data_IF_778744123709
#
_entry.id   IF_778744123709
#
_cell.length_a   1.000
_cell.length_b   1.000
_cell.length_c   1.000
_cell.angle_alpha   90.00
_cell.angle_beta   90.00
_cell.angle_gamma   90.00
#
_symmetry.space_group_name_H-M   'P 1'
#
loop_
_entity.id
_entity.type
_entity.pdbx_description
1 polymer ?
#
# COMPACT_ATOMS: atom_id res chain seq x y z
N UNK A 1 -29.14 -21.59 -7.80
CA UNK A 1 -29.21 -20.92 -6.41
C UNK A 1 -29.33 -19.64 -6.02
N UNK A 2 -29.44 -19.06 -5.10
CA UNK A 2 -29.57 -17.45 -5.30
C UNK A 2 -28.05 -17.13 -4.71
N UNK A 3 -27.40 -15.89 -5.33
CA UNK A 3 -26.30 -15.35 -4.83
C UNK A 3 -26.32 -15.00 -3.80
N UNK A 4 -26.24 -15.18 -2.60
CA UNK A 4 -26.28 -14.53 -1.46
C UNK A 4 -25.11 -12.94 -1.35
N UNK A 5 -25.95 -11.75 -1.48
CA UNK A 5 -25.07 -11.15 -1.36
C UNK A 5 -24.01 -10.52 0.09
N UNK A 6 -23.02 -10.33 0.22
CA UNK A 6 -22.93 -10.21 1.51
C UNK A 6 -23.15 -9.10 1.99
N UNK A 7 -23.81 -9.60 3.78
CA UNK A 7 -24.60 -9.05 4.38
C UNK A 7 -23.56 -7.72 4.36
N UNK A 8 -23.47 -6.41 4.56
CA UNK A 8 -22.63 -5.16 4.85
C UNK A 8 -22.79 -5.51 6.34
N UNK A 9 -21.22 -5.44 6.30
CA UNK A 9 -21.04 -5.48 8.11
C UNK A 9 -21.59 -4.38 8.84
N UNK A 10 -22.11 -4.94 10.03
CA UNK A 10 -22.34 -4.35 10.84
C UNK A 10 -22.00 -2.97 11.28
N UNK A 11 -22.20 -1.63 11.78
CA UNK A 11 -21.55 -0.15 11.15
C UNK A 11 -21.33 -0.60 13.25
N UNK A 12 -19.93 -0.54 13.16
CA UNK A 12 -18.88 -0.43 14.78
C UNK A 12 -19.58 0.78 15.21
N UNK A 13 -19.71 0.44 16.68
CA UNK A 13 -20.04 2.03 17.27
C UNK A 13 -18.99 2.25 18.17
N UNK A 14 -18.63 3.17 18.66
CA UNK A 14 -17.63 3.74 19.44
C UNK A 14 -18.52 4.02 20.58
N UNK A 15 -18.24 4.12 22.05
CA UNK A 15 -18.71 4.48 23.44
C UNK A 15 -18.15 5.75 24.28
N UNK A 16 -18.44 6.31 24.72
CA UNK A 16 -17.96 7.40 25.33
C UNK A 16 -19.11 8.17 26.36
N UNK A 17 -18.07 8.31 27.70
CA UNK A 17 -19.12 9.28 28.77
C UNK A 17 -18.51 11.01 28.08
N UNK A 18 -18.94 11.82 28.06
CA UNK A 18 -18.82 13.06 28.48
C UNK A 18 -19.90 14.07 29.05
N UNK A 19 -19.38 14.52 30.26
CA UNK A 19 -20.04 15.44 31.38
C UNK A 19 -21.21 14.67 31.97
N UNK A 20 -21.22 13.15 31.94
CA UNK A 20 -21.75 12.16 32.81
C UNK A 20 -23.07 11.63 31.48
N UNK A 21 -23.07 12.04 30.65
CA UNK A 21 -23.63 11.43 29.37
C UNK A 21 -23.05 10.31 28.91
N UNK A 22 -23.63 9.09 28.79
CA UNK A 22 -23.17 8.48 27.81
C UNK A 22 -23.33 8.56 26.08
N UNK A 23 -22.62 8.59 25.54
CA UNK A 23 -22.69 8.94 24.26
C UNK A 23 -22.57 7.67 23.59
N UNK A 24 -22.86 7.72 22.12
CA UNK A 24 -22.26 6.96 20.97
C UNK A 24 -21.85 7.65 19.65
N UNK A 25 -21.14 7.27 18.41
CA UNK A 25 -21.26 7.56 17.38
C UNK A 25 -20.65 6.30 16.51
N UNK A 26 -20.65 6.47 15.02
CA UNK A 26 -20.01 5.67 14.26
C UNK A 26 -18.72 5.71 14.67
N UNK A 27 -18.72 4.49 14.59
CA UNK A 27 -16.52 4.39 14.28
C UNK A 27 -16.29 4.24 13.01
N UNK A 28 -15.07 4.64 12.35
CA UNK A 28 -14.53 4.45 11.45
C UNK A 28 -13.35 4.22 11.33
N UNK A 29 -12.59 3.06 10.70
CA UNK A 29 -11.42 2.76 9.94
C UNK A 29 -11.17 1.58 9.04
N UNK A 30 -10.19 2.49 8.23
CA UNK A 30 -9.98 1.96 7.15
C UNK A 30 -8.97 0.82 6.94
N UNK A 31 -7.95 0.95 7.52
CA UNK A 31 -6.90 -0.23 8.64
C UNK A 31 -7.98 -1.56 9.15
N UNK A 32 -9.08 -1.35 9.44
CA UNK A 32 -10.43 -2.48 10.19
C UNK A 32 -9.62 -2.55 11.38
N UNK A 33 -9.66 -1.78 12.07
CA UNK A 33 -8.98 -1.62 13.63
C UNK A 33 -10.47 -1.33 14.46
N UNK A 34 -10.71 -2.32 15.17
CA UNK A 34 -11.93 -2.03 15.52
C UNK A 34 -12.10 -0.97 16.91
N UNK A 35 -13.54 -0.70 17.17
CA UNK A 35 -13.15 0.55 18.10
C UNK A 35 -12.99 0.82 19.33
N UNK A 36 -12.08 1.47 19.92
CA UNK A 36 -11.14 1.33 21.17
C UNK A 36 -12.71 1.31 22.21
N UNK A 37 -12.22 0.26 23.27
CA UNK A 37 -12.91 0.10 24.47
C UNK A 37 -12.92 1.05 25.41
N UNK A 38 -11.87 1.97 25.90
CA UNK A 38 -12.15 3.27 26.85
C UNK A 38 -11.38 4.34 25.67
N UNK A 39 -12.36 5.24 26.24
CA UNK A 39 -12.56 6.53 25.81
C UNK A 39 -12.52 7.70 27.01
N UNK A 40 -11.52 8.62 26.66
CA UNK A 40 -11.33 9.79 27.50
C UNK A 40 -11.66 11.16 26.23
N UNK A 41 -12.20 12.00 26.93
CA UNK A 41 -12.00 13.83 26.41
C UNK A 41 -10.87 14.08 26.57
N UNK A 42 -10.37 14.35 25.44
CA UNK A 42 -9.06 15.17 25.65
C UNK A 42 -9.17 17.19 24.71
N UNK A 43 -8.62 17.71 25.04
CA UNK A 43 -8.26 19.42 25.15
C UNK A 43 -6.56 20.04 24.91
N UNK A 44 -6.61 21.31 24.23
CA UNK A 44 -5.90 21.88 24.77
C UNK A 44 -4.65 22.13 25.81
N UNK A 45 -5.21 21.14 26.97
CA UNK A 45 -4.89 21.41 28.22
C UNK A 45 -4.28 20.14 28.00
N UNK A 46 -4.74 18.69 27.56
CA UNK A 46 -3.86 17.56 27.34
C UNK A 46 -2.56 17.43 27.68
N UNK A 47 -1.70 16.84 28.49
CA UNK A 47 -0.04 16.43 28.57
C UNK A 47 0.46 15.96 27.70
N UNK A 48 1.10 15.62 27.17
CA UNK A 48 1.93 14.89 25.86
C UNK A 48 2.14 13.71 26.46
N UNK A 49 2.96 13.89 27.89
CA UNK A 49 2.73 12.32 28.51
C UNK A 49 2.09 11.71 28.97
N UNK A 50 0.95 12.11 29.36
CA UNK A 50 0.04 11.57 30.18
C UNK A 50 -1.09 11.07 28.69
N UNK A 51 -1.12 11.38 27.80
CA UNK A 51 -1.99 11.18 26.13
C UNK A 51 -0.93 9.96 26.02
N UNK A 52 0.13 9.99 25.58
CA UNK A 52 1.13 8.82 25.26
C UNK A 52 0.70 7.27 26.49
N UNK A 53 1.00 7.69 27.61
CA UNK A 53 0.59 6.50 28.30
C UNK A 53 -0.63 5.98 27.90
N UNK A 54 -1.57 6.60 28.22
CA UNK A 54 -3.14 6.20 27.77
C UNK A 54 -3.20 5.81 26.75
N UNK A 55 -2.37 6.11 25.45
CA UNK A 55 -2.72 5.60 24.52
C UNK A 55 -1.95 4.28 24.36
N UNK A 56 -0.59 3.85 25.03
CA UNK A 56 -0.11 3.15 24.83
C UNK A 56 -0.91 2.04 25.97
N UNK A 57 -1.59 2.16 27.00
CA UNK A 57 -2.53 1.26 27.93
C UNK A 57 -4.05 1.42 26.92
N UNK A 58 -3.82 1.87 25.55
CA UNK A 58 -5.41 1.79 24.40
C UNK A 58 -6.03 2.22 25.21
N UNK A 59 -6.36 3.40 26.03
CA UNK A 59 -7.40 4.13 25.92
C UNK A 59 -7.59 5.82 24.94
N UNK A 60 -8.16 5.67 24.14
CA UNK A 60 -8.23 6.85 23.05
C UNK A 60 -8.85 8.01 23.70
N UNK A 61 -8.22 8.94 22.96
CA UNK A 61 -8.28 10.50 23.16
C UNK A 61 -9.14 11.20 22.43
N UNK A 62 -10.13 11.16 22.58
CA UNK A 62 -11.29 12.03 21.45
C UNK A 62 -11.39 13.80 22.10
N UNK A 63 -10.79 14.02 20.70
CA UNK A 63 -10.48 15.36 20.28
C UNK A 63 -11.49 16.18 20.72
N UNK A 64 -11.52 17.43 21.66
CA UNK A 64 -12.46 18.63 21.56
C UNK A 64 -11.85 19.73 21.83
N UNK A 65 -10.34 20.18 21.45
CA UNK A 65 -9.76 21.19 21.48
C UNK A 65 -9.50 21.95 20.18
N UNK A 66 -8.20 22.74 19.81
CA UNK A 66 -8.17 22.93 18.14
C UNK A 66 -7.14 21.97 17.79
N UNK A 67 -7.34 22.02 16.24
CA UNK A 67 -7.59 20.91 15.71
C UNK A 67 -5.38 20.96 15.49
N UNK A 68 -5.24 22.38 15.37
CA UNK A 68 -3.63 22.42 14.60
C UNK A 68 -3.09 21.85 16.18
N UNK A 69 -3.37 21.67 17.84
CA UNK A 69 -3.13 21.20 18.63
C UNK A 69 -3.19 19.98 18.72
N UNK A 70 -3.98 19.53 18.06
CA UNK A 70 -4.36 17.79 18.05
C UNK A 70 -3.17 17.32 16.85
N UNK A 71 -2.84 18.33 15.89
CA UNK A 71 -1.47 17.42 15.12
C UNK A 71 -0.12 17.52 15.76
N UNK A 72 -0.23 18.75 16.69
CA UNK A 72 1.19 18.65 17.43
C UNK A 72 1.35 18.08 18.37
N UNK A 73 -0.14 17.81 19.11
CA UNK A 73 -0.15 16.53 20.18
C UNK A 73 0.05 15.02 19.57
N UNK A 74 -0.29 14.52 17.70
CA UNK A 74 -0.05 13.10 17.48
C UNK A 74 1.79 13.59 17.16
N UNK A 75 1.98 14.69 16.90
CA UNK A 75 3.83 14.46 16.50
C UNK A 75 4.30 14.49 17.73
N UNK A 76 3.64 14.71 19.01
CA UNK A 76 4.60 14.64 20.23
C UNK A 76 4.38 13.38 20.52
N UNK A 77 3.56 12.21 20.08
CA UNK A 77 3.28 10.99 20.60
C UNK A 77 4.23 10.01 19.59
N UNK A 78 4.27 10.73 18.42
CA UNK A 78 5.21 9.76 17.61
C UNK A 78 6.96 10.01 18.00
N UNK A 79 7.30 11.32 18.21
CA UNK A 79 8.44 11.53 18.39
C UNK A 79 8.52 10.41 20.04
N UNK A 80 7.60 10.38 21.04
CA UNK A 80 7.59 9.37 22.31
C UNK A 80 8.05 8.22 21.61
N UNK A 81 6.83 7.65 20.81
CA UNK A 81 6.97 6.31 20.09
C UNK A 81 8.25 5.72 19.89
N UNK A 82 9.18 6.92 18.56
CA UNK A 82 10.50 6.51 18.83
C UNK A 82 11.63 6.55 19.43
N UNK A 83 11.40 7.40 20.91
CA UNK A 83 12.44 7.30 21.37
C UNK A 83 12.37 6.23 22.67
N UNK A 84 11.11 5.73 22.91
CA UNK A 84 10.87 4.24 23.21
C UNK A 84 11.51 2.91 22.68
N UNK A 85 11.48 3.40 21.69
CA UNK A 85 12.13 2.17 20.82
C UNK A 85 13.85 2.27 21.22
N UNK A 86 13.71 3.32 21.13
CA UNK A 86 15.71 2.84 21.47
C UNK A 86 16.29 2.71 22.90
N UNK A 87 16.90 1.87 23.08
CA UNK A 87 17.30 1.34 24.10
C UNK A 87 17.53 2.33 25.57
N UNK A 88 16.78 2.39 26.43
CA UNK A 88 17.79 3.32 27.74
C UNK A 88 19.05 2.88 28.25
N UNK A 89 19.25 3.87 28.44
CA UNK A 89 20.87 3.95 28.62
C UNK A 89 21.18 3.12 30.08
N UNK A 90 19.98 2.60 30.76
CA UNK A 90 20.33 2.12 32.14
C UNK A 90 19.16 0.93 31.99
N UNK A 91 18.70 0.40 30.31
CA UNK A 91 18.42 -1.04 30.55
C UNK A 91 19.50 -1.65 29.56
N UNK A 92 19.69 -3.20 30.21
CA UNK A 92 20.67 -4.02 29.58
C UNK A 92 20.47 -3.79 28.23
N UNK A 93 21.20 -4.29 27.11
CA UNK A 93 21.11 -4.01 25.91
C UNK A 93 20.32 -5.04 25.74
N UNK A 94 18.85 -4.19 24.56
CA UNK A 94 18.59 -5.69 23.88
C UNK A 94 19.50 -6.61 22.74
N UNK A 95 18.80 -7.81 23.32
CA UNK A 95 19.93 -8.92 22.18
C UNK A 95 20.24 -8.69 20.99
N UNK A 96 20.32 -7.82 20.24
CA UNK A 96 20.68 -8.16 18.85
C UNK A 96 20.33 -8.99 17.75
N UNK A 97 19.06 -8.73 16.64
CA UNK A 97 18.27 -9.63 16.45
C UNK A 97 19.68 -10.87 15.67
N UNK A 98 19.48 -12.18 15.75
CA UNK A 98 20.46 -12.56 14.91
C UNK A 98 20.44 -13.30 13.75
N UNK A 99 19.06 -12.94 13.01
CA UNK A 99 19.09 -13.14 11.52
C UNK A 99 17.36 -11.89 11.02
N UNK A 100 18.27 -11.53 9.91
CA UNK A 100 17.80 -10.97 8.97
C UNK A 100 15.92 -10.87 8.98
N UNK A 101 15.27 -11.69 9.05
CA UNK A 101 14.23 -12.51 9.40
C UNK A 101 13.87 -11.87 10.84
N UNK A 102 14.84 -12.48 11.68
CA UNK A 102 14.23 -11.69 13.09
C UNK A 102 14.07 -10.09 13.35
N UNK A 103 15.26 -9.46 12.68
CA UNK A 103 15.16 -7.98 12.60
C UNK A 103 14.00 -7.66 11.59
N UNK A 104 13.39 -8.00 10.58
CA UNK A 104 12.21 -7.61 9.77
C UNK A 104 10.88 -8.04 11.04
N UNK A 105 11.02 -8.86 11.58
CA UNK A 105 9.63 -9.28 12.37
C UNK A 105 9.62 -7.95 13.34
N UNK A 106 10.82 -7.71 14.24
CA UNK A 106 10.71 -6.85 15.24
C UNK A 106 10.34 -5.62 14.93
N UNK A 107 10.72 -5.23 13.33
CA UNK A 107 10.74 -4.02 13.41
C UNK A 107 8.99 -4.13 12.61
N UNK A 108 8.57 -4.92 12.31
CA UNK A 108 6.71 -4.97 11.89
C UNK A 108 6.64 -5.05 13.39
N UNK A 109 6.72 -5.53 13.91
CA UNK A 109 5.70 -5.33 15.43
C UNK A 109 5.98 -4.23 15.96
N UNK A 110 7.29 -3.49 16.08
CA UNK A 110 7.26 -1.92 16.69
C UNK A 110 6.44 -0.95 15.60
N UNK A 111 6.61 -0.98 14.26
CA UNK A 111 5.60 -0.29 13.89
C UNK A 111 4.29 -0.32 13.38
N UNK A 112 3.76 -1.88 13.66
CA UNK A 112 2.26 -2.06 14.03
C UNK A 112 1.61 -1.31 15.47
N UNK A 113 2.77 -1.61 16.99
CA UNK A 113 2.91 -1.06 18.06
C UNK A 113 2.82 0.36 17.94
N UNK A 114 3.42 0.91 17.30
CA UNK A 114 3.63 2.59 16.58
C UNK A 114 2.34 2.85 16.12
N UNK A 115 1.87 2.35 14.96
CA UNK A 115 0.60 3.07 14.32
C UNK A 115 -0.66 2.56 15.50
N UNK A 116 -0.87 1.89 16.34
CA UNK A 116 -1.91 1.19 16.84
C UNK A 116 -1.90 2.68 17.94
N UNK A 117 -0.47 2.77 18.97
CA UNK A 117 -0.40 4.01 19.81
C UNK A 117 -0.95 5.39 19.16
N UNK A 118 -0.11 5.87 18.43
CA UNK A 118 -1.06 6.68 17.10
C UNK A 118 -2.66 6.77 16.92
N UNK A 119 -3.04 6.00 16.55
CA UNK A 119 -4.45 5.72 15.98
C UNK A 119 -5.03 6.24 17.54
N UNK A 120 -4.82 6.33 18.48
CA UNK A 120 -5.81 6.38 19.67
C UNK A 120 -6.19 8.14 20.09
N UNK A 121 -5.14 8.69 19.14
CA UNK A 121 -6.08 10.18 18.89
C UNK A 121 -6.61 10.06 17.82
N UNK A 122 -8.14 10.42 18.18
CA UNK A 122 -9.34 10.23 17.81
C UNK A 122 -9.60 11.98 16.97
N UNK A 123 -10.71 11.94 16.39
CA UNK A 123 -11.23 13.22 15.59
C UNK A 123 -12.68 12.89 15.24
N UNK A 124 -13.68 13.43 15.78
CA UNK A 124 -15.03 13.86 15.44
C UNK A 124 -15.26 14.22 14.12
N UNK A 125 -16.12 13.69 13.23
CA UNK A 125 -16.71 14.29 12.08
C UNK A 125 -18.80 14.32 12.59
N UNK A 126 -19.07 15.75 11.57
CA UNK A 126 -20.20 15.82 11.17
C UNK A 126 -20.31 15.34 10.36
N UNK A 127 -22.06 15.92 9.44
CA UNK A 127 -22.58 15.52 8.41
C UNK A 127 -21.65 15.43 7.49
N UNK A 128 -21.74 15.32 6.16
CA UNK A 128 -20.42 16.05 5.25
C UNK A 128 -18.89 16.26 4.92
N UNK A 129 -18.29 15.16 6.63
CA UNK A 129 -17.41 15.28 6.67
C UNK A 129 -16.66 16.71 7.40
N UNK A 130 -17.61 17.27 7.54
CA UNK A 130 -17.12 18.54 8.37
C UNK A 130 -16.77 18.21 10.12
N UNK A 131 -15.56 18.29 10.34
CA UNK A 131 -14.95 18.78 11.50
C UNK A 131 -15.17 19.91 12.67
N UNK A 132 -15.93 19.52 13.56
CA UNK A 132 -16.48 20.23 14.67
C UNK A 132 -15.61 20.88 15.51
N UNK A 133 -14.20 21.27 14.81
CA UNK A 133 -12.73 21.47 15.71
C UNK A 133 -12.28 23.04 15.13
N UNK A 134 -12.00 23.71 16.10
CA UNK A 134 -11.39 25.35 15.84
C UNK A 134 -10.51 24.59 14.94
N UNK A 135 -9.73 25.69 13.80
CA UNK A 135 -9.01 25.75 12.93
C UNK A 135 -9.36 24.49 11.83
N UNK A 136 -10.05 23.44 12.14
CA UNK A 136 -9.79 22.70 11.45
C UNK A 136 -9.74 22.64 9.34
N UNK A 137 -9.19 21.77 9.10
CA UNK A 137 -9.25 21.83 7.57
C UNK A 137 -10.92 21.41 6.39
N UNK A 138 -10.72 22.10 5.48
CA UNK A 138 -11.55 21.83 4.32
C UNK A 138 -11.20 20.10 4.01
N UNK A 139 -11.76 18.98 4.83
CA UNK A 139 -11.21 17.76 4.33
C UNK A 139 -12.25 16.84 3.33
N UNK A 140 -13.36 17.33 2.69
CA UNK A 140 -14.62 17.00 2.14
C UNK A 140 -14.10 16.20 0.84
N UNK A 141 -13.46 16.89 0.24
CA UNK A 141 -12.60 16.06 -1.39
C UNK A 141 -11.65 14.67 -1.20
N UNK A 142 -10.37 15.04 -0.05
CA UNK A 142 -9.76 13.81 0.77
C UNK A 142 -10.23 13.03 0.89
N UNK A 143 -11.44 12.75 2.08
CA UNK A 143 -12.33 12.06 2.32
C UNK A 143 -13.56 11.32 1.57
N UNK A 144 -14.23 12.11 0.54
CA UNK A 144 -14.83 11.68 -0.31
C UNK A 144 -14.26 10.65 -1.76
N UNK A 145 -12.92 11.27 -1.75
CA UNK A 145 -11.66 10.26 -2.61
C UNK A 145 -12.18 8.81 -2.07
N UNK A 146 -11.38 8.87 -0.72
CA UNK A 146 -11.24 7.71 0.03
C UNK A 146 -12.64 7.09 0.30
N UNK A 147 -13.69 7.43 1.10
CA UNK A 147 -14.48 6.96 1.85
C UNK A 147 -15.63 6.85 0.96
N UNK A 148 -15.95 7.68 -0.51
CA UNK A 148 -16.97 7.99 -0.81
C UNK A 148 -18.23 8.47 -0.36
N UNK A 149 -19.51 8.87 -0.26
CA UNK A 149 -20.22 10.00 -0.30
C UNK A 149 -20.89 9.11 1.24
N UNK A 150 -21.01 10.30 2.05
CA UNK A 150 -20.84 9.78 3.52
C UNK A 150 -21.94 10.86 4.21
N UNK A 151 -23.09 10.49 5.08
CA UNK A 151 -24.11 11.95 5.74
C UNK A 151 -24.03 11.78 6.72
N UNK A 152 -23.44 10.86 7.64
CA UNK A 152 -23.71 10.28 8.99
C UNK A 152 -22.60 10.87 9.94
N UNK A 153 -22.68 11.66 10.89
CA UNK A 153 -21.63 11.21 12.13
C UNK A 153 -20.52 10.24 12.48
N UNK A 154 -19.46 10.96 12.67
CA UNK A 154 -18.14 9.45 12.69
C UNK A 154 -17.61 9.82 13.35
N UNK A 155 -16.69 8.74 14.42
CA UNK A 155 -15.10 8.88 14.74
C UNK A 155 -14.41 8.37 14.35
N UNK A 156 -13.04 8.76 13.59
CA UNK A 156 -11.83 8.04 13.29
C UNK A 156 -10.68 8.76 14.27
N UNK A 157 -9.85 8.12 13.64
CA UNK A 157 -8.48 8.17 14.12
C UNK A 157 -7.93 9.62 13.36
N UNK A 158 -7.46 10.65 14.13
CA UNK A 158 -6.35 11.62 13.30
C UNK A 158 -5.21 11.13 12.30
N UNK A 159 -4.79 9.91 12.89
CA UNK A 159 -3.49 9.48 12.16
C UNK A 159 -4.26 8.89 10.63
N UNK A 160 -5.52 8.77 10.69
CA UNK A 160 -6.16 8.06 9.35
C UNK A 160 -6.55 9.56 8.45
N UNK A 161 -6.84 10.27 9.25
CA UNK A 161 -7.21 11.73 8.46
C UNK A 161 -5.70 12.90 7.55
N UNK A 162 -5.10 12.43 8.38
CA UNK A 162 -3.65 12.99 8.02
C UNK A 162 -3.00 12.07 6.63
N UNK A 163 -3.32 10.80 6.68
CA UNK A 163 -2.93 9.72 5.64
C UNK A 163 -4.24 9.87 4.52
N UNK A 164 -5.35 10.19 4.87
CA UNK A 164 -6.07 10.67 3.55
C UNK A 164 -6.07 12.25 2.86
N UNK A 165 -5.62 13.04 4.00
CA UNK A 165 -5.27 14.37 3.54
C UNK A 165 -4.11 14.48 2.41
N UNK A 166 -2.75 13.71 2.71
CA UNK A 166 -1.81 13.12 2.18
C UNK A 166 -2.06 12.67 0.92
N UNK A 167 -2.67 11.79 0.74
CA UNK A 167 -3.38 10.58 -0.50
C UNK A 167 -4.23 11.62 -1.24
N UNK A 168 -4.77 12.70 -1.36
CA UNK A 168 -5.33 13.88 -1.47
C UNK A 168 -4.68 14.43 -2.62
N UNK A 169 -3.91 14.93 -1.59
CA UNK A 169 -2.24 16.03 -2.28
C UNK A 169 -1.35 15.10 -3.05
N UNK A 170 -1.23 13.89 -3.30
CA UNK A 170 -0.39 13.00 -4.17
C UNK A 170 -1.31 12.91 -5.14
N UNK A 171 -2.80 12.57 -5.15
CA UNK A 171 -3.29 12.22 -6.41
C UNK A 171 -3.95 13.42 -6.91
N UNK A 172 -3.80 14.99 -6.26
CA UNK A 172 -3.82 15.93 -7.34
C UNK A 172 -2.64 16.75 -8.01
N UNK A 173 -1.39 16.22 -6.95
CA UNK A 173 0.14 16.84 -7.51
C UNK A 173 -0.14 15.75 -8.97
N UNK A 174 -0.29 14.51 -8.54
CA UNK A 174 0.63 13.64 -9.19
C UNK A 174 1.91 12.77 -9.12
N UNK A 175 2.65 11.69 -9.49
CA UNK A 175 4.21 11.16 -9.59
C UNK A 175 4.26 11.49 -11.21
N UNK A 176 5.32 12.12 -10.99
CA UNK A 176 6.38 12.19 -12.46
C UNK A 176 6.86 10.63 -12.99
N UNK A 177 6.49 10.22 -14.30
CA UNK A 177 6.89 8.90 -15.08
C UNK A 177 7.37 9.61 -16.08
N UNK A 178 8.97 9.39 -15.98
CA UNK A 178 9.78 10.10 -17.38
C UNK A 178 9.57 9.37 -18.61
N UNK A 179 9.35 8.00 -18.42
CA UNK A 179 8.94 7.13 -19.56
C UNK A 179 7.79 7.41 -19.90
N UNK A 180 7.09 7.59 -19.60
CA UNK A 180 5.40 8.57 -20.09
C UNK A 180 5.42 10.05 -20.65
N UNK A 181 6.50 10.66 -19.95
CA UNK A 181 6.52 12.31 -20.21
C UNK A 181 5.28 12.77 -19.61
N UNK A 182 4.82 12.25 -18.53
CA UNK A 182 3.22 12.48 -17.84
C UNK A 182 3.38 11.94 -16.53
N UNK A 183 2.37 12.63 -15.62
CA UNK A 183 2.26 12.17 -14.45
C UNK A 183 0.55 11.43 -14.21
N UNK A 184 1.39 10.46 -13.51
CA UNK A 184 0.46 9.41 -12.61
C UNK A 184 -0.34 9.85 -11.38
N UNK A 185 -1.78 10.22 -11.29
CA UNK A 185 -1.90 10.27 -10.11
C UNK A 185 -2.89 9.33 -9.06
N UNK A 186 -2.29 8.87 -7.77
CA UNK A 186 -2.69 7.76 -7.27
C UNK A 186 -3.82 7.81 -6.54
N UNK A 187 -4.67 7.04 -6.32
CA UNK A 187 -5.44 7.21 -5.91
C UNK A 187 -5.51 6.66 -4.35
N UNK A 188 -6.28 6.85 -3.19
CA UNK A 188 -5.79 6.57 -1.47
C UNK A 188 -6.14 5.10 -2.01
N UNK A 189 -5.28 4.39 -1.18
CA UNK A 189 -4.90 2.51 -0.82
C UNK A 189 -4.76 1.94 -2.44
N UNK A 190 -4.35 2.72 -3.49
CA UNK A 190 -3.18 2.21 -4.55
C UNK A 190 -2.07 2.80 -4.33
N UNK A 191 -1.03 1.99 -4.91
CA UNK A 191 0.22 1.94 -4.94
C UNK A 191 0.85 3.34 -5.61
N UNK A 192 1.37 4.04 -5.16
CA UNK A 192 2.11 5.03 -6.08
C UNK A 192 3.28 4.61 -6.32
N UNK A 193 3.08 4.91 -7.80
CA UNK A 193 4.61 4.18 -8.64
C UNK A 193 5.85 5.59 -8.27
N UNK A 194 6.19 6.31 -6.92
CA UNK A 194 7.29 7.07 -6.53
C UNK A 194 8.69 6.09 -7.08
N UNK A 195 8.71 4.58 -6.95
CA UNK A 195 10.30 4.05 -6.99
C UNK A 195 9.62 3.73 -8.65
N UNK A 196 10.52 5.06 -9.51
CA UNK A 196 10.48 4.34 -10.97
C UNK A 196 11.08 3.45 -11.78
N UNK A 197 12.32 2.54 -11.03
CA UNK A 197 13.28 1.95 -11.41
C UNK A 197 12.71 1.01 -11.77
N UNK A 198 11.34 0.30 -11.53
CA UNK A 198 10.53 -0.76 -12.08
C UNK A 198 9.78 -0.39 -13.30
N UNK A 199 9.24 0.58 -13.20
CA UNK A 199 8.99 1.36 -14.40
C UNK A 199 9.72 1.31 -16.29
N UNK A 200 11.08 1.89 -15.53
CA UNK A 200 12.00 1.71 -16.10
C UNK A 200 12.31 0.73 -16.81
N UNK A 201 12.59 -0.08 -16.06
CA UNK A 201 13.24 -1.96 -16.60
C UNK A 201 12.04 -1.99 -17.45
N UNK A 202 11.03 -1.53 -17.42
CA UNK A 202 10.15 -2.31 -18.29
C UNK A 202 10.17 -0.93 -20.03
N UNK A 203 9.70 0.33 -19.41
CA UNK A 203 10.20 1.04 -20.65
C UNK A 203 11.37 0.78 -21.06
N UNK A 204 12.50 -0.01 -21.12
CA UNK A 204 14.00 -0.05 -21.54
C UNK A 204 14.30 -1.59 -21.88
N UNK A 205 13.47 -2.56 -21.14
CA UNK A 205 13.78 -4.23 -21.74
C UNK A 205 12.87 -3.93 -23.26
N UNK A 206 14.21 -4.85 -24.32
CA UNK A 206 13.31 -4.55 -25.98
C UNK A 206 12.41 -5.74 -25.50
N UNK A 207 11.18 -5.02 -26.52
CA UNK A 207 9.78 -5.98 -26.30
C UNK A 207 10.09 -6.94 -27.30
N UNK A 208 9.63 -8.16 -27.33
CA UNK A 208 9.39 -9.19 -28.46
C UNK A 208 8.69 -9.29 -29.57
N UNK A 209 9.65 -9.64 -30.54
CA UNK A 209 9.45 -8.93 -32.35
C UNK A 209 8.00 -9.11 -32.33
N UNK A 210 7.01 -7.90 -32.61
CA UNK A 210 5.80 -8.06 -33.32
C UNK A 210 4.74 -8.25 -32.21
N UNK A 211 5.00 -7.78 -30.81
CA UNK A 211 4.13 -7.91 -29.85
C UNK A 211 3.09 -7.11 -30.03
N UNK A 212 1.84 -7.24 -30.44
CA UNK A 212 0.48 -6.35 -30.71
C UNK A 212 -0.62 -6.24 -29.49
N UNK A 213 0.00 -7.61 -28.79
CA UNK A 213 -0.99 -7.72 -27.24
C UNK A 213 -0.53 -7.50 -26.12
N UNK A 214 -0.48 -7.02 -25.38
CA UNK A 214 -0.28 -7.36 -23.85
C UNK A 214 -0.70 -7.96 -23.06
N UNK A 215 -0.64 -8.59 -21.53
CA UNK A 215 -1.49 -8.66 -20.36
C UNK A 215 -0.69 -7.86 -19.64
N UNK A 216 -1.32 -6.91 -18.45
CA UNK A 216 -0.78 -6.09 -17.37
C UNK A 216 -1.35 -6.91 -16.05
N UNK A 217 -0.99 -7.48 -15.34
CA UNK A 217 -1.79 -8.21 -14.23
C UNK A 217 -0.93 -7.59 -13.22
N UNK A 218 -2.29 -7.10 -12.52
CA UNK A 218 -2.40 -5.98 -11.42
C UNK A 218 -2.11 -4.99 -11.42
N UNK A 219 -2.59 -4.22 -12.41
CA UNK A 219 -2.34 -2.81 -13.00
C UNK A 219 -2.57 -1.76 -12.35
N UNK A 220 -2.92 -2.04 -11.01
CA UNK A 220 -2.74 -0.73 -10.05
C UNK A 220 -3.13 0.59 -10.45
N UNK A 221 -2.16 1.59 -10.97
CA UNK A 221 -2.44 2.84 -11.41
C UNK A 221 -2.23 2.75 -12.26
N UNK A 222 -2.28 1.89 -13.28
CA UNK A 222 -2.55 1.62 -14.84
C UNK A 222 -0.72 1.93 -15.71
N UNK A 223 0.08 2.56 -14.67
CA UNK A 223 1.32 2.62 -15.25
C UNK A 223 1.98 1.97 -16.24
N UNK A 224 1.92 0.53 -15.97
CA UNK A 224 3.04 -0.23 -17.03
C UNK A 224 2.03 -0.67 -18.15
N UNK A 225 0.56 -0.83 -18.38
CA UNK A 225 -0.32 -0.74 -19.15
C UNK A 225 0.27 0.64 -19.82
N UNK A 226 0.03 1.80 -19.33
CA UNK A 226 0.31 2.75 -19.91
C UNK A 226 1.79 2.82 -20.93
N UNK A 227 2.87 2.62 -20.34
CA UNK A 227 4.38 2.34 -20.87
C UNK A 227 4.31 1.63 -22.08
N UNK A 228 3.40 0.19 -22.06
CA UNK A 228 3.26 -0.61 -23.10
C UNK A 228 2.69 -0.11 -24.18
N UNK A 229 1.69 0.69 -23.79
CA UNK A 229 1.09 1.18 -24.93
C UNK A 229 1.49 2.63 -25.57
N UNK A 230 2.24 2.98 -24.99
CA UNK A 230 3.46 4.50 -25.58
C UNK A 230 4.56 3.83 -26.18
N UNK A 231 4.92 2.33 -25.75
CA UNK A 231 6.11 1.70 -26.44
C UNK A 231 5.75 1.16 -27.91
N UNK A 232 4.03 1.08 -28.26
CA UNK A 232 3.51 0.88 -29.59
C UNK A 232 3.06 -0.52 -29.48
N UNK A 233 2.82 -1.27 -28.32
CA UNK A 233 2.14 -2.26 -28.12
C UNK A 233 0.75 -1.72 -28.52
N UNK A 234 -0.32 -2.23 -29.46
CA UNK A 234 -1.43 -1.91 -30.19
C UNK A 234 -2.78 -1.78 -29.34
N UNK A 235 -2.68 -3.16 -28.10
CA UNK A 235 -3.91 -3.12 -27.41
C UNK A 235 -3.06 -3.85 -26.18
N UNK A 236 -3.58 -3.19 -24.88
CA UNK A 236 -3.17 -4.02 -23.55
C UNK A 236 -4.52 -4.03 -22.78
N UNK A 237 -4.35 -5.38 -22.42
CA UNK A 237 -5.54 -5.86 -20.97
C UNK A 237 -4.98 -5.95 -19.79
N UNK A 238 -5.42 -4.56 -18.95
CA UNK A 238 -4.85 -4.50 -17.34
C UNK A 238 -6.06 -5.25 -16.76
N UNK A 239 -5.25 -5.96 -15.80
CA UNK A 239 -6.27 -6.71 -14.95
C UNK A 239 -5.90 -6.67 -13.61
N UNK A 240 -7.08 -6.13 -12.32
CA UNK A 240 -6.24 -5.71 -10.83
C UNK A 240 -7.87 -6.48 -10.49
N UNK A 241 -8.14 -7.17 -9.43
CA UNK A 241 -8.78 -7.43 -8.59
C UNK A 241 -9.77 -6.23 -7.39
N UNK A 242 -8.72 -5.43 -7.32
CA UNK A 242 -9.23 -4.00 -6.70
C UNK A 242 -10.39 -3.09 -6.95
N UNK A 243 -11.33 -3.23 -7.42
CA UNK A 243 -12.20 -1.92 -7.70
C UNK A 243 -11.35 -0.77 -7.27
N UNK A 244 -10.61 -0.31 -6.60
CA UNK A 244 -10.18 1.36 -6.39
C UNK A 244 -8.95 1.33 -7.33
N UNK A 245 -8.19 0.22 -7.47
CA UNK A 245 -7.12 0.01 -8.65
C UNK A 245 -7.90 0.85 -10.16
N UNK A 246 -8.67 -0.35 -10.47
CA UNK A 246 -9.35 -0.25 -11.74
C UNK A 246 -10.09 1.09 -11.90
N UNK A 247 -10.30 1.91 -11.02
CA UNK A 247 -11.09 3.54 -10.74
C UNK A 247 -9.64 4.16 -10.87
N UNK A 248 -8.55 4.04 -10.73
CA UNK A 248 -7.14 4.64 -10.63
C UNK A 248 -6.75 4.91 -11.84
N UNK A 249 -6.60 3.37 -12.40
CA UNK A 249 -5.82 3.56 -14.17
C UNK A 249 -7.31 3.64 -14.82
N UNK A 250 -8.10 3.70 -14.80
CA UNK A 250 -9.12 4.73 -15.49
C UNK A 250 -9.20 5.74 -15.85
N UNK A 251 -9.29 6.57 -14.28
CA UNK A 251 -8.44 7.87 -14.68
C UNK A 251 -7.20 8.51 -14.97
N UNK A 252 -6.04 7.35 -14.74
CA UNK A 252 -5.11 8.23 -15.07
C UNK A 252 -4.62 7.71 -16.87
N UNK A 253 -5.28 6.79 -17.38
CA UNK A 253 -5.34 6.26 -19.15
C UNK A 253 -5.99 7.50 -20.13
N UNK A 254 -7.25 7.61 -19.24
CA UNK A 254 -8.10 8.66 -20.01
C UNK A 254 -7.36 10.14 -19.36
N UNK A 255 -6.64 10.60 -18.63
CA UNK A 255 -5.83 11.53 -19.00
C UNK A 255 -4.77 11.61 -19.54
N UNK A 256 -4.13 9.88 -20.01
CA UNK A 256 -3.27 9.89 -21.19
C UNK A 256 -3.33 9.62 -22.18
N UNK A 257 -5.12 9.71 -22.97
CA UNK A 257 -5.36 9.60 -23.97
C UNK A 257 -5.55 8.54 -24.51
N UNK A 258 -5.06 7.04 -24.07
CA UNK A 258 -4.73 5.85 -23.70
C UNK A 258 -5.95 4.73 -23.33
N UNK A 259 -7.05 5.29 -23.08
CA UNK A 259 -8.07 4.72 -22.80
C UNK A 259 -8.98 3.60 -24.09
N UNK A 260 -8.45 4.07 -25.41
CA UNK A 260 -9.20 3.56 -26.59
C UNK A 260 -8.02 2.07 -26.95
N UNK A 261 -7.14 2.50 -26.40
CA UNK A 261 -6.09 1.30 -26.32
C UNK A 261 -5.48 -0.22 -25.20
N UNK A 262 -6.44 0.28 -24.11
CA UNK A 262 -6.13 -0.34 -23.24
C UNK A 262 -7.52 -0.57 -22.22
N UNK A 263 -7.88 -2.01 -22.53
CA UNK A 263 -9.01 -2.26 -21.86
C UNK A 263 -8.68 -2.62 -20.32
N UNK A 264 -9.53 -2.50 -19.16
CA UNK A 264 -9.20 -2.74 -17.59
C UNK A 264 -10.55 -3.56 -17.48
N UNK A 265 -10.07 -4.94 -16.50
CA UNK A 265 -11.03 -6.18 -16.80
C UNK A 265 -10.47 -6.44 -14.39
N UNK A 266 -11.47 -6.60 -14.12
CA UNK A 266 -11.56 -6.82 -12.85
C UNK A 266 -11.88 -8.25 -12.78
N UNK A 267 -10.68 -9.18 -12.59
CA UNK A 267 -10.37 -10.30 -13.06
C UNK A 267 -9.16 -10.41 -11.50
N UNK A 268 -9.30 -11.51 -11.04
CA UNK A 268 -7.94 -12.31 -10.10
C UNK A 268 -6.72 -12.96 -11.10
N UNK A 269 -6.16 -12.05 -11.22
CA UNK A 269 -4.99 -12.47 -11.66
C UNK A 269 -5.16 -12.29 -13.46
N UNK A 270 -5.37 -13.84 -14.60
CA UNK A 270 -5.55 -13.47 -15.76
C UNK A 270 -6.71 -12.77 -16.70
N UNK A 271 -6.92 -12.14 -17.42
CA UNK A 271 -7.96 -12.39 -17.99
C UNK A 271 -8.04 -13.57 -19.27
N UNK A 272 -9.49 -13.72 -19.47
CA UNK A 272 -9.00 -14.63 -20.65
C UNK A 272 -8.48 -14.83 -22.21
N UNK A 273 -8.23 -16.03 -22.73
CA UNK A 273 -6.96 -15.80 -24.30
C UNK A 273 -5.54 -16.10 -23.25
N UNK A 274 -4.64 -15.60 -24.28
CA UNK A 274 -3.36 -15.91 -24.80
C UNK A 274 -2.67 -14.77 -25.20
N UNK A 275 -1.63 -14.21 -24.74
CA UNK A 275 -0.86 -12.77 -25.09
C UNK A 275 0.20 -13.24 -25.42
N UNK A 276 1.12 -12.47 -26.63
CA UNK A 276 2.56 -13.05 -27.00
C UNK A 276 3.55 -12.20 -25.66
N UNK A 277 2.97 -11.13 -24.84
CA UNK A 277 3.63 -10.74 -24.00
C UNK A 277 2.83 -10.48 -22.59
N UNK A 278 3.48 -10.69 -21.47
CA UNK A 278 2.51 -10.62 -20.23
C UNK A 278 3.13 -10.18 -19.30
N UNK A 279 3.14 -8.67 -18.63
CA UNK A 279 3.86 -8.41 -17.34
C UNK A 279 3.09 -8.35 -16.08
N UNK A 280 3.81 -8.94 -14.78
CA UNK A 280 3.35 -8.61 -13.74
C UNK A 280 4.37 -7.79 -12.20
N UNK A 281 3.50 -6.95 -12.25
CA UNK A 281 4.79 -6.14 -11.07
C UNK A 281 3.60 -6.72 -9.59
N UNK A 282 4.19 -8.20 -9.04
CA UNK A 282 3.65 -8.37 -8.06
C UNK A 282 3.82 -8.10 -6.03
N UNK A 283 3.25 -7.93 -5.27
CA UNK A 283 3.88 -7.12 -4.35
C UNK A 283 5.19 -8.38 -3.76
N UNK A 284 6.06 -7.66 -3.20
CA UNK A 284 7.74 -7.79 -3.56
C UNK A 284 8.16 -9.41 -2.07
N UNK A 285 7.16 -8.72 -0.89
CA UNK A 285 7.94 -9.57 0.12
C UNK A 285 6.30 -10.36 0.66
N UNK A 286 6.80 -11.72 1.28
CA UNK A 286 6.04 -12.70 1.67
C UNK A 286 5.44 -12.44 3.11
N UNK A 287 4.48 -11.13 3.74
CA UNK A 287 4.15 -10.94 4.90
C UNK A 287 2.92 -10.73 5.00
N UNK A 288 2.09 -10.41 5.96
CA UNK A 288 0.93 -10.15 5.71
C UNK A 288 0.40 -8.36 5.63
N UNK A 289 -0.11 -7.80 5.36
CA UNK A 289 -0.58 -6.46 4.98
C UNK A 289 -0.77 -5.80 6.30
N UNK A 290 -1.03 -4.63 7.20
CA UNK A 290 -1.51 -4.02 8.34
C UNK A 290 -2.73 -3.16 7.55
N UNK A 291 -2.72 -2.79 6.74
CA UNK A 291 -3.28 -1.31 5.77
C UNK A 291 -3.30 -1.25 4.50
N UNK A 292 -4.37 -1.09 4.04
CA UNK A 292 -5.16 -1.27 2.82
C UNK A 292 -3.61 -1.12 1.54
N UNK A 293 -2.74 -0.08 1.72
CA UNK A 293 -1.52 0.42 0.87
C UNK A 293 -0.57 -0.13 1.00
N UNK A 294 -0.94 -1.60 2.04
CA UNK A 294 0.45 -2.36 2.39
C UNK A 294 -0.11 -3.86 1.50
N UNK A 295 -1.09 -3.85 0.90
CA UNK A 295 -1.59 -5.39 0.30
C UNK A 295 -0.38 -4.75 -1.50
N UNK A 296 -0.04 -3.67 -2.04
CA UNK A 296 0.79 -3.27 -2.61
C UNK A 296 2.15 -3.56 -2.48
N UNK A 297 3.02 -4.38 -1.16
CA UNK A 297 4.09 -4.19 -0.86
C UNK A 297 4.19 -5.76 -0.24
N UNK A 298 3.04 -5.78 0.71
CA UNK A 298 3.12 -7.37 1.05
C UNK A 298 2.29 -8.33 0.37
N UNK A 299 2.90 -9.97 0.10
CA UNK A 299 1.80 -10.44 -0.98
C UNK A 299 1.80 -12.03 0.45
N UNK A 300 1.30 -12.28 1.23
CA UNK A 300 0.84 -13.34 2.16
C UNK A 300 1.18 -14.68 1.59
N UNK A 301 2.61 -15.23 2.01
CA UNK A 301 2.41 -17.01 1.28
C UNK A 301 3.30 -16.51 -0.38
N UNK A 302 3.28 -15.31 -0.81
CA UNK A 302 3.82 -15.00 -2.31
C UNK A 302 2.46 -15.54 -3.04
N UNK A 303 1.36 -15.20 -2.98
CA UNK A 303 -0.03 -15.80 -3.19
C UNK A 303 0.06 -15.42 -4.58
N UNK A 304 0.33 -14.08 -5.33
CA UNK A 304 0.29 -13.19 -5.88
C UNK A 304 1.14 -13.95 -7.20
N UNK A 305 2.32 -13.78 -6.64
CA UNK A 305 3.52 -14.57 -7.38
C UNK A 305 3.57 -15.88 -7.80
N UNK A 306 3.10 -16.66 -6.99
CA UNK A 306 3.03 -17.92 -7.23
C UNK A 306 1.69 -18.24 -8.35
N UNK A 307 0.71 -17.51 -7.71
CA UNK A 307 -0.42 -17.79 -8.58
C UNK A 307 -0.34 -17.24 -10.11
N UNK A 308 0.34 -16.08 -10.44
CA UNK A 308 1.28 -15.65 -11.67
C UNK A 308 1.87 -16.57 -12.19
N UNK A 309 2.98 -17.29 -11.87
CA UNK A 309 3.93 -18.43 -12.31
C UNK A 309 2.90 -19.51 -12.64
N UNK A 310 2.05 -20.27 -11.98
CA UNK A 310 1.54 -21.12 -12.04
C UNK A 310 0.57 -21.03 -13.39
N UNK A 311 0.08 -20.02 -13.69
CA UNK A 311 -1.04 -19.31 -14.52
C UNK A 311 -0.18 -18.82 -15.99
N UNK A 312 1.18 -18.53 -16.20
CA UNK A 312 1.95 -17.85 -17.04
C UNK A 312 1.80 -18.74 -18.20
N UNK A 313 2.20 -19.85 -18.25
CA UNK A 313 2.57 -20.51 -19.64
C UNK A 313 1.38 -21.04 -20.21
N UNK A 314 0.19 -20.84 -19.56
CA UNK A 314 -1.47 -21.16 -20.31
C UNK A 314 -2.09 -19.75 -20.45
N UNK A 315 -1.20 -18.35 -20.57
CA UNK A 315 -1.81 -17.49 -21.06
C UNK A 315 -1.13 -16.60 -22.08
N UNK A 316 0.72 -17.57 -22.52
CA UNK A 316 0.96 -16.58 -23.22
C UNK A 316 0.81 -17.97 -24.46
N UNK A 317 1.08 -16.93 -25.53
CA UNK A 317 0.92 -17.77 -27.29
C UNK A 317 2.06 -18.32 -27.38
N UNK A 318 2.62 -19.40 -28.33
CA UNK A 318 3.77 -20.17 -28.88
C UNK A 318 4.63 -18.53 -28.91
N UNK A 319 6.24 -18.84 -28.19
CA UNK A 319 6.98 -17.99 -28.31
C UNK A 319 6.92 -16.68 -27.69
N UNK A 320 5.83 -16.61 -26.50
CA UNK A 320 5.40 -15.28 -26.02
C UNK A 320 6.28 -15.58 -24.70
N UNK A 321 6.51 -14.11 -23.89
CA UNK A 321 7.11 -14.12 -23.22
C UNK A 321 6.30 -13.34 -21.58
N UNK A 322 6.90 -13.74 -20.50
CA UNK A 322 6.14 -13.26 -18.93
C UNK A 322 7.52 -12.50 -18.79
N UNK A 323 6.81 -10.82 -18.49
CA UNK A 323 7.81 -10.11 -17.46
C UNK A 323 7.53 -10.19 -16.02
N UNK A 324 8.16 -10.68 -15.48
CA UNK A 324 7.93 -10.96 -13.79
C UNK A 324 9.07 -9.54 -13.15
N UNK A 325 8.63 -8.55 -13.03
CA UNK A 325 9.14 -7.29 -11.94
C UNK A 325 9.09 -8.25 -10.64
N UNK A 326 10.27 -7.90 -10.05
CA UNK A 326 10.57 -8.84 -8.58
C UNK A 326 12.12 -8.24 -7.76
N UNK A 327 11.61 -7.52 -6.77
CA UNK A 327 12.97 -7.09 -5.71
C UNK A 327 13.54 -8.56 -4.91
N UNK A 328 14.61 -8.84 -4.81
CA UNK A 328 15.26 -9.58 -3.74
C UNK A 328 15.43 -9.17 -2.67
N UNK A 329 14.71 -7.78 -2.24
CA UNK A 329 14.73 -7.50 -0.91
C UNK A 329 14.03 -8.58 -0.26
N UNK A 330 13.02 -9.43 -0.65
CA UNK A 330 12.90 -10.95 0.64
C UNK A 330 13.64 -11.66 0.33
N UNK A 331 14.77 -11.91 -0.27
CA UNK A 331 16.10 -13.19 -0.39
C UNK A 331 17.20 -12.08 0.76
N UNK A 332 17.22 -11.13 0.85
CA UNK A 332 17.85 -10.31 2.21
C UNK A 332 17.36 -10.49 2.83
N UNK A 333 16.26 -10.82 3.31
CA UNK A 333 15.31 -10.94 5.05
C UNK A 333 15.20 -11.97 4.92
N UNK A 334 15.59 -12.67 4.11
CA UNK A 334 15.42 -14.20 4.52
C UNK A 334 14.16 -15.05 4.60
N UNK A 335 13.19 -14.21 3.83
CA UNK A 335 11.46 -14.32 4.01
C UNK A 335 11.43 -15.49 2.92
N UNK A 336 12.01 -15.35 1.58
CA UNK A 336 12.29 -16.43 0.22
C UNK A 336 13.38 -15.91 0.08
N UNK A 337 14.05 -17.57 -0.07
CA UNK A 337 15.58 -17.60 -0.87
C UNK A 337 15.17 -17.30 -2.30
N UNK A 338 16.44 -17.09 -3.17
CA UNK A 338 16.51 -17.65 -4.53
C UNK A 338 16.00 -18.52 -5.16
N UNK A 339 16.53 -19.94 -4.46
CA UNK A 339 16.50 -21.31 -4.69
C UNK A 339 14.83 -21.67 -5.10
N UNK A 340 14.46 -21.17 -4.13
CA UNK A 340 12.57 -21.50 -3.76
C UNK A 340 12.15 -20.78 -5.12
N UNK A 341 12.35 -19.41 -5.53
CA UNK A 341 11.53 -18.67 -6.56
C UNK A 341 11.97 -19.54 -7.76
N UNK A 342 13.23 -20.12 -8.50
CA UNK A 342 13.43 -20.55 -9.32
C UNK A 342 13.06 -22.01 -9.05
N UNK A 343 12.79 -23.28 -8.47
CA UNK A 343 12.05 -24.15 -8.03
C UNK A 343 10.36 -23.60 -8.63
N UNK A 344 9.65 -22.58 -8.10
CA UNK A 344 8.54 -22.53 -8.64
C UNK A 344 8.49 -21.75 -9.91
N UNK A 345 9.33 -21.50 -10.49
CA UNK A 345 9.35 -21.10 -11.99
C UNK A 345 9.59 -22.18 -12.85
N UNK A 346 10.57 -23.49 -12.22
CA UNK A 346 11.02 -24.66 -13.13
C UNK A 346 9.61 -25.64 -12.85
N UNK A 347 8.78 -25.31 -11.53
CA UNK A 347 7.75 -26.06 -11.29
C UNK A 347 6.05 -25.82 -12.12
N UNK A 348 6.10 -25.01 -12.70
CA UNK A 348 5.13 -24.10 -13.35
C UNK A 348 5.55 -24.09 -15.21
N UNK A 349 6.47 -25.37 -15.68
CA UNK A 349 7.08 -25.21 -16.23
C UNK A 349 7.83 -24.35 -17.49
N UNK A 350 8.28 -23.40 -16.99
CA UNK A 350 8.96 -22.11 -17.23
C UNK A 350 9.78 -22.35 -17.05
N UNK A 351 11.23 -21.36 -18.11
CA UNK A 351 12.65 -21.12 -18.42
C UNK A 351 12.71 -20.04 -18.51
N UNK A 352 14.38 -19.34 -17.28
CA UNK A 352 13.95 -17.80 -17.71
C UNK A 352 14.94 -17.90 -18.98
N UNK A 353 14.88 -17.18 -19.59
CA UNK A 353 15.51 -16.06 -20.72
C UNK A 353 16.62 -15.40 -20.81
N UNK A 354 16.33 -14.40 -19.86
CA UNK A 354 16.86 -13.43 -19.40
C UNK A 354 16.72 -12.50 -17.97
N UNK A 355 17.08 -11.75 -17.47
CA UNK A 355 17.36 -10.75 -15.98
C UNK A 355 17.96 -9.65 -16.06
N UNK A 356 16.91 -8.38 -16.43
CA UNK A 356 17.36 -7.04 -16.34
C UNK A 356 17.52 -6.44 -15.09
N UNK A 357 18.35 -6.26 -14.41
CA UNK A 357 19.03 -5.73 -12.52
C UNK A 357 19.09 -4.30 -12.82
N UNK A 358 18.44 -3.55 -11.97
CA UNK A 358 18.58 -2.33 -11.49
C UNK A 358 18.69 -1.88 -9.88
N UNK A 359 19.81 -1.01 -9.33
CA UNK A 359 19.65 -1.03 -7.70
C UNK A 359 18.40 0.15 -8.02
N UNK A 360 18.11 -0.20 -6.09
CA UNK A 360 16.68 0.99 -5.96
C UNK A 360 18.27 2.81 -5.88
N UNK A 361 17.46 3.68 -6.62
CA UNK A 361 17.98 5.14 -6.13
C UNK A 361 17.28 5.53 -5.11
N UNK A 362 15.98 5.00 -4.02
CA UNK A 362 15.33 5.65 -3.28
C UNK A 362 15.78 5.80 -2.25
N UNK A 363 15.77 6.87 -1.38
CA UNK A 363 16.40 7.75 0.40
C UNK A 363 16.57 6.95 1.25
N UNK A 364 15.50 5.92 1.28
CA UNK A 364 15.78 4.38 2.34
C UNK A 364 16.87 3.30 2.42
N UNK A 365 17.25 3.62 0.63
CA UNK A 365 18.42 2.76 0.90
C UNK A 365 19.38 3.33 1.56
N UNK A 366 19.57 4.28 1.44
CA UNK A 366 20.82 4.88 1.54
C UNK A 366 20.93 5.41 3.90
N UNK A 367 19.68 5.68 4.46
CA UNK A 367 19.15 5.59 5.53
C UNK A 367 20.04 4.36 6.72
N UNK A 368 21.10 4.82 7.15
CA UNK A 368 21.42 3.88 7.79
C UNK A 368 20.86 3.88 9.73
N UNK A 369 20.03 4.62 9.55
CA UNK A 369 19.02 3.98 11.10
C UNK A 369 18.20 3.37 10.57
N UNK A 370 17.94 2.84 9.63
CA UNK A 370 17.09 1.85 9.36
C UNK A 370 17.28 0.74 9.76
N UNK A 371 16.27 -0.03 11.00
CA UNK A 371 17.20 -1.15 11.36
C UNK A 371 16.99 -2.81 10.43
N UNK A 372 16.46 -1.97 9.01
CA UNK A 372 16.45 -2.91 7.34
C UNK A 372 17.80 -2.69 6.57
N UNK A 373 18.62 -1.21 7.24
CA UNK A 373 19.34 -0.84 6.19
C UNK A 373 19.96 -1.90 5.56
N UNK A 374 21.01 -2.69 6.18
CA UNK A 374 22.02 -3.39 4.99
C UNK A 374 21.10 -4.39 4.06
N UNK A 375 19.33 -5.25 4.16
CA UNK A 375 19.22 -5.40 3.03
C UNK A 375 18.36 -4.71 2.20
N UNK A 376 17.93 -3.16 2.62
CA UNK A 376 17.86 -2.21 1.73
C UNK A 376 18.46 -1.61 0.86
N UNK A 377 20.12 -1.86 0.96
CA UNK A 377 21.60 -1.19 0.67
C UNK A 377 21.36 -2.34 -0.29
N UNK A 378 21.49 -3.77 -0.12
CA UNK A 378 21.91 -4.44 -1.03
C UNK A 378 20.67 -5.02 -2.16
N UNK A 379 19.49 -4.53 -1.94
CA UNK A 379 18.30 -4.76 -2.60
C UNK A 379 18.78 -4.66 -4.48
N UNK A 380 18.29 -5.49 -5.00
CA UNK A 380 18.15 -5.36 -6.49
C UNK A 380 16.76 -5.54 -7.00
N UNK A 381 16.19 -4.53 -8.02
CA UNK A 381 15.05 -5.08 -8.58
C UNK A 381 14.93 -5.03 -9.45
N UNK A 382 14.77 -6.51 -10.31
CA UNK A 382 14.80 -7.16 -11.50
C UNK A 382 13.02 -7.20 -12.25
N UNK A 383 13.70 -7.34 -13.25
CA UNK A 383 12.96 -7.94 -14.55
C UNK A 383 13.36 -9.24 -15.21
N UNK A 384 12.60 -10.09 -14.68
CA UNK A 384 12.43 -11.37 -15.24
C UNK A 384 11.93 -11.88 -16.37
N UNK A 385 12.77 -11.95 -17.50
CA UNK A 385 12.21 -12.97 -18.92
C UNK A 385 11.56 -13.95 -19.00
N UNK A 386 10.78 -14.61 -18.67
CA UNK A 386 10.26 -15.90 -18.74
C UNK A 386 9.44 -16.50 -20.20
N UNK A 387 9.71 -17.77 -20.46
CA UNK A 387 8.84 -18.51 -21.60
C UNK A 387 8.74 -19.64 -21.00
N UNK A 388 7.64 -20.59 -21.62
CA UNK A 388 7.42 -21.78 -21.23
C UNK A 388 8.53 -22.83 -21.96
N UNK A 389 8.57 -23.56 -21.36
CA UNK A 389 9.81 -24.67 -21.37
C UNK A 389 10.00 -25.04 -22.70
#
# INVERSE_FOLDING_TARGET
MPVQTPSSPIPQQIHWEENGVQCSARWRSEAGMPPPKRVMIADDRTNADVAYRLACEGTALLWRGDFQNARQLLQALARRADVKGKPSKKAKPAKAPATPTEAFHLHRQAQSQRARTLAMLLIPFDEGYTIPLRRAPDVQLACNEAYGRFEEPFIASLRELLGLIGAHEWRRTGVEIPALDARIHPHYGVFSPVRGEYVDLVANTPLPAGVKLAYDIGAGTGVLSAVLAKRGVARVIGTDQDPRALSCARENLARLDLDGQIELQQVDLFPEGRAPLVVCNPPWVPARPSSPIEYAVYDPDSRMLRGFLAGLADHLTPGGEGWLILSDLAEHLGLRPRDELMAWIAAAGLKVLERHDVRPTHPRAADTTDPLHAARAAEVTSLWRLAAA
#
